data_IF_202540336440
#
_entry.id   IF_202540336440
#
_cell.length_a   1.000
_cell.length_b   1.000
_cell.length_c   1.000
_cell.angle_alpha   90.00
_cell.angle_beta   90.00
_cell.angle_gamma   90.00
#
_symmetry.space_group_name_H-M   'P 1'
#
loop_
_entity.id
_entity.type
_entity.pdbx_description
1 polymer ?
#
# COMPACT_ATOMS: atom_id res chain seq x y z
N UNK A 1 -15.77 7.24 8.58
CA UNK A 1 -14.88 6.87 6.99
C UNK A 1 -14.82 8.19 7.00
N UNK A 2 -13.38 8.57 6.13
CA UNK A 2 -13.09 9.92 5.73
C UNK A 2 -14.07 10.97 5.14
N UNK A 3 -15.48 10.47 4.59
CA UNK A 3 -16.47 10.94 4.07
C UNK A 3 -17.32 11.06 5.29
N UNK A 4 -17.36 10.97 6.33
CA UNK A 4 -18.59 11.02 7.26
C UNK A 4 -19.55 9.45 7.63
N UNK A 5 -19.13 8.68 6.63
CA UNK A 5 -20.25 7.74 6.72
C UNK A 5 -19.62 6.36 7.43
N UNK A 6 -20.16 5.58 8.20
CA UNK A 6 -19.97 4.39 9.00
C UNK A 6 -19.94 3.18 7.88
N UNK A 7 -18.72 2.36 8.37
CA UNK A 7 -18.64 1.07 7.92
C UNK A 7 -19.01 -0.04 8.87
N UNK A 8 -20.17 -0.71 7.64
CA UNK A 8 -21.01 -1.63 8.86
C UNK A 8 -20.52 -3.07 8.39
N UNK A 9 -19.37 -3.71 9.77
CA UNK A 9 -18.84 -5.22 9.29
C UNK A 9 -19.70 -5.79 9.21
N UNK A 10 -21.09 -6.22 10.09
CA UNK A 10 -22.44 -7.13 9.58
C UNK A 10 -22.73 -7.58 8.23
N UNK A 11 -22.34 -6.10 7.44
CA UNK A 11 -22.81 -6.11 5.87
C UNK A 11 -21.98 -5.25 5.11
N UNK A 12 -20.99 -5.70 5.59
CA UNK A 12 -19.73 -4.99 4.57
C UNK A 12 -20.22 -4.75 2.77
N UNK A 13 -20.63 -5.51 2.39
CA UNK A 13 -21.10 -5.45 0.70
C UNK A 13 -22.05 -4.22 0.66
N UNK A 14 -22.88 -3.59 1.89
CA UNK A 14 -23.76 -2.40 1.83
C UNK A 14 -23.34 -1.43 2.07
N UNK A 15 -21.61 -1.34 3.03
CA UNK A 15 -20.62 0.01 2.81
C UNK A 15 -20.22 0.31 1.84
N UNK A 16 -20.37 1.42 1.41
CA UNK A 16 -19.32 2.34 0.25
C UNK A 16 -18.46 2.98 0.42
N UNK A 17 -17.66 2.26 0.13
CA UNK A 17 -16.37 3.48 0.07
C UNK A 17 -15.58 3.40 -1.22
N UNK A 18 -15.69 5.29 -1.59
CA UNK A 18 -15.22 5.67 -2.66
C UNK A 18 -13.41 5.75 -2.33
N UNK A 19 -13.02 6.09 -3.60
CA UNK A 19 -11.51 5.76 -3.66
C UNK A 19 -10.77 7.22 -3.02
N UNK A 20 -11.59 8.24 -2.93
CA UNK A 20 -11.08 9.35 -2.18
C UNK A 20 -11.05 8.68 -0.71
N UNK A 21 -11.93 8.48 -0.37
CA UNK A 21 -12.16 8.04 1.12
C UNK A 21 -10.75 7.13 1.56
N UNK A 22 -11.01 5.93 0.79
CA UNK A 22 -9.68 4.88 0.32
C UNK A 22 -8.04 5.44 0.84
N UNK A 23 -8.34 6.53 -0.42
CA UNK A 23 -7.10 6.96 -0.21
C UNK A 23 -6.29 8.21 0.76
N UNK A 24 -7.58 8.45 1.49
CA UNK A 24 -7.20 9.21 2.54
C UNK A 24 -6.92 8.63 3.83
N UNK A 25 -7.78 7.32 4.09
CA UNK A 25 -7.20 6.61 4.87
C UNK A 25 -5.41 6.02 5.20
N UNK A 26 -5.44 5.53 3.49
CA UNK A 26 -4.15 4.84 3.63
C UNK A 26 -2.97 5.99 3.59
N UNK A 27 -3.39 6.68 2.97
CA UNK A 27 -2.47 8.09 2.83
C UNK A 27 -2.00 9.01 4.27
N UNK A 28 -3.19 8.44 5.25
CA UNK A 28 -2.66 8.59 6.83
C UNK A 28 -2.21 7.52 7.83
N UNK A 29 -2.38 6.19 6.90
CA UNK A 29 -1.90 5.24 7.67
C UNK A 29 -0.41 5.05 7.71
N UNK A 30 -0.02 4.63 8.99
CA UNK A 30 1.66 4.13 8.97
C UNK A 30 2.14 2.64 8.54
N UNK A 31 2.85 2.64 8.17
CA UNK A 31 3.51 1.32 7.71
C UNK A 31 3.98 0.88 9.14
N UNK A 32 3.71 -0.30 9.70
CA UNK A 32 4.82 -1.00 10.66
C UNK A 32 4.48 -0.01 11.77
N UNK A 33 2.85 -0.04 12.00
CA UNK A 33 2.60 0.92 13.38
C UNK A 33 3.44 1.66 13.66
N UNK A 34 3.94 2.71 12.67
CA UNK A 34 5.04 4.43 12.93
C UNK A 34 6.07 4.04 13.51
N UNK A 35 6.46 3.03 13.72
CA UNK A 35 7.79 2.36 13.49
C UNK A 35 8.85 2.46 13.05
N UNK A 36 8.48 3.30 11.83
CA UNK A 36 9.49 3.97 11.26
C UNK A 36 10.74 4.99 11.35
N UNK A 37 11.72 5.28 10.35
CA UNK A 37 12.67 6.74 11.19
C UNK A 37 12.03 7.52 10.30
N UNK A 38 11.44 7.24 9.73
CA UNK A 38 10.23 8.58 8.87
C UNK A 38 9.04 7.94 8.24
N UNK A 39 8.07 9.09 8.10
CA UNK A 39 6.68 9.16 8.37
C UNK A 39 6.61 8.17 6.34
N UNK A 40 5.91 6.80 6.76
CA UNK A 40 5.83 5.97 5.30
C UNK A 40 4.79 4.91 5.42
N UNK A 41 3.99 5.64 4.21
CA UNK A 41 2.18 4.87 4.42
C UNK A 41 1.82 4.20 3.42
N UNK A 42 0.75 3.33 3.94
CA UNK A 42 0.00 2.30 3.14
C UNK A 42 0.09 2.64 1.91
N UNK A 43 -0.82 3.88 1.40
CA UNK A 43 -0.50 4.17 -0.03
C UNK A 43 0.53 4.61 -0.85
N UNK A 44 1.61 4.47 -0.23
CA UNK A 44 3.10 4.80 -0.79
C UNK A 44 3.48 3.68 -1.02
N UNK A 45 3.37 2.36 -0.26
CA UNK A 45 3.19 0.91 -0.32
C UNK A 45 2.88 0.45 -1.55
N UNK A 46 1.91 0.78 -1.69
CA UNK A 46 0.52 0.65 -2.86
C UNK A 46 0.41 1.02 -3.91
N UNK A 47 1.14 2.05 -3.57
CA UNK A 47 1.79 2.74 -5.32
C UNK A 47 2.91 2.43 -5.95
N UNK A 48 3.79 2.06 -4.82
CA UNK A 48 4.92 1.42 -5.35
C UNK A 48 4.91 0.03 -5.70
N UNK A 49 4.04 -0.56 -5.06
CA UNK A 49 3.91 -1.86 -5.35
C UNK A 49 3.42 -2.11 -6.88
N UNK A 50 2.70 -1.43 -7.44
CA UNK A 50 1.58 -1.37 -8.54
C UNK A 50 2.86 -0.96 -9.98
N UNK A 51 4.03 -0.64 -9.48
CA UNK A 51 4.69 -0.01 -10.44
C UNK A 51 5.72 -0.68 -10.85
N UNK A 52 6.08 -2.06 -9.69
CA UNK A 52 6.75 -3.28 -9.74
C UNK A 52 6.32 -4.32 -10.45
N UNK A 53 4.76 -4.25 -10.90
CA UNK A 53 4.58 -5.88 -11.07
C UNK A 53 3.87 -5.52 -12.45
N UNK A 54 3.45 -6.65 -13.67
CA UNK A 54 3.59 -6.52 -14.65
C UNK A 54 1.55 -5.58 -14.53
N UNK A 55 2.03 -4.62 -15.77
CA UNK A 55 1.25 -3.69 -16.11
C UNK A 55 -0.86 -4.29 -15.53
N UNK A 56 -0.67 -5.21 -16.17
CA UNK A 56 -2.38 -5.82 -16.32
C UNK A 56 -2.79 -6.55 -14.21
N UNK A 57 -1.75 -6.23 -13.89
CA UNK A 57 -1.86 -6.69 -11.79
C UNK A 57 -1.42 -5.63 -11.63
N UNK A 58 -1.10 -4.29 -12.06
CA UNK A 58 -0.85 -2.67 -11.52
C UNK A 58 -2.42 -2.42 -10.73
N UNK A 59 -3.59 -2.81 -10.81
CA UNK A 59 -4.61 -2.36 -9.80
C UNK A 59 -5.17 -3.45 -8.93
N UNK A 60 -4.73 -4.81 -9.03
CA UNK A 60 -4.80 -5.47 -8.02
C UNK A 60 -3.54 -5.25 -7.31
N UNK A 61 -2.22 -4.35 -7.09
CA UNK A 61 -1.59 -4.81 -6.52
C UNK A 61 -1.49 -2.99 -6.07
N UNK A 62 -2.31 -2.25 -6.68
CA UNK A 62 -2.66 -1.11 -5.85
C UNK A 62 -3.50 -1.10 -4.55
N UNK A 63 -4.64 -2.03 -5.32
CA UNK A 63 -5.64 -2.33 -3.76
C UNK A 63 -5.34 -3.61 -3.21
N UNK A 64 -4.31 -4.01 -2.84
CA UNK A 64 -4.35 -5.00 -2.38
C UNK A 64 -4.18 -4.92 -0.98
N UNK A 65 -4.12 -3.85 -0.36
CA UNK A 65 -4.37 -3.32 0.78
C UNK A 65 -5.97 -2.76 1.32
N UNK A 66 -6.82 -3.07 0.22
CA UNK A 66 -7.96 -2.72 0.33
C UNK A 66 -8.92 -2.71 1.48
N UNK A 67 -8.51 -3.81 2.53
CA UNK A 67 -9.38 -3.66 3.83
C UNK A 67 -8.73 -3.08 4.54
N UNK A 68 -7.50 -2.45 4.58
CA UNK A 68 -7.16 -1.77 5.86
C UNK A 68 -7.70 -0.38 6.09
N UNK A 69 -8.24 0.09 4.98
CA UNK A 69 -9.02 1.77 5.45
C UNK A 69 -10.09 1.34 6.87
N UNK A 70 -10.10 0.23 6.84
CA UNK A 70 -11.91 -0.04 7.96
C UNK A 70 -11.35 -1.21 8.91
N UNK A 71 -9.71 -1.73 8.64
CA UNK A 71 -9.37 -2.78 9.61
C UNK A 71 -8.08 -2.38 10.31
N UNK A 72 -7.22 -1.58 9.72
CA UNK A 72 -6.04 -0.83 9.53
C UNK A 72 -5.20 -2.02 9.63
N UNK A 73 -3.94 -0.53 9.61
CA UNK A 73 -2.56 -1.97 9.21
C UNK A 73 -1.86 -2.50 10.52
N UNK A 74 -2.32 -3.88 10.67
CA UNK A 74 -2.07 -4.68 11.71
C UNK A 74 -0.97 -5.66 11.16
N UNK A 75 0.31 -5.52 12.40
CA UNK A 75 1.25 -6.37 11.93
C UNK A 75 1.37 -7.82 11.33
N UNK A 76 1.99 -7.75 10.59
CA UNK A 76 1.71 -9.72 10.89
C UNK A 76 1.95 -10.86 11.75
N UNK A 77 2.73 -10.31 13.10
CA UNK A 77 3.21 -10.96 13.74
C UNK A 77 1.94 -11.02 14.76
N UNK A 78 1.28 -10.51 15.25
CA UNK A 78 0.05 -9.83 15.92
C UNK A 78 -1.29 -10.55 14.53
N UNK A 79 -1.52 -10.21 13.76
CA UNK A 79 -2.57 -10.54 12.74
C UNK A 79 -2.31 -12.22 13.20
N UNK A 80 -1.01 -13.07 12.75
CA UNK A 80 -0.57 -14.44 13.26
C UNK A 80 -1.82 -15.09 13.91
N UNK A 81 -1.92 -13.91 15.00
CA UNK A 81 -2.41 -14.18 16.76
C UNK A 81 -3.75 -14.17 16.63
N UNK A 82 -4.14 -13.53 15.72
CA UNK A 82 -5.93 -12.62 15.70
C UNK A 82 -6.40 -13.59 14.33
N UNK A 83 -6.63 -14.65 14.41
CA UNK A 83 -7.42 -15.26 12.72
C UNK A 83 -9.25 -14.51 12.98
N UNK A 84 -9.73 -14.27 13.55
CA UNK A 84 -10.88 -13.65 13.58
C UNK A 84 -11.08 -12.54 12.67
N UNK A 85 -9.64 -11.38 12.98
CA UNK A 85 -9.51 -10.28 12.17
C UNK A 85 -8.94 -10.20 11.06
N UNK A 86 -7.89 -11.64 10.41
CA UNK A 86 -8.33 -12.06 9.10
C UNK A 86 -9.18 -12.49 8.32
N UNK A 87 -9.98 -13.25 9.25
CA UNK A 87 -11.63 -13.33 8.15
C UNK A 87 -12.56 -12.28 8.14
N UNK A 88 -12.30 -11.35 8.97
CA UNK A 88 -12.88 -10.10 8.59
C UNK A 88 -12.43 -9.11 8.13
N UNK A 89 -11.31 -8.89 7.87
CA UNK A 89 -10.68 -7.86 6.65
C UNK A 89 -10.54 -8.49 5.69
N UNK A 90 -10.21 -10.21 5.15
CA UNK A 90 -10.78 -10.37 3.78
C UNK A 90 -11.96 -10.53 3.31
N UNK A 91 -13.46 -10.75 3.74
CA UNK A 91 -14.79 -10.32 3.97
C UNK A 91 -14.50 -9.04 3.43
N UNK A 92 -14.07 -8.02 4.44
CA UNK A 92 -14.34 -6.52 4.09
C UNK A 92 -13.21 -6.19 2.48
N UNK A 93 -12.34 -6.65 2.83
CA UNK A 93 -11.78 -6.67 1.20
C UNK A 93 -12.31 -7.26 -0.13
N UNK A 94 -12.84 -8.10 -0.22
CA UNK A 94 -13.46 -8.95 -1.10
C UNK A 94 -14.72 -7.75 -1.30
N UNK A 95 -15.78 -7.10 -0.23
CA UNK A 95 -16.73 -6.58 -0.50
C UNK A 95 -15.92 -5.35 -1.07
N UNK A 96 -14.97 -4.67 -0.56
CA UNK A 96 -14.61 -3.32 -1.02
C UNK A 96 -13.59 -3.48 -2.67
N UNK A 97 -13.43 -4.77 -2.96
CA UNK A 97 -12.16 -5.14 -4.31
C UNK A 97 -14.12 -4.88 -5.41
N UNK A 98 -15.26 -5.56 -4.74
CA UNK A 98 -16.13 -5.48 -5.74
C UNK A 98 -16.91 -4.18 -6.63
N UNK A 99 -17.19 -3.24 -5.42
CA UNK A 99 -16.96 -2.01 -5.64
C UNK A 99 -16.26 -1.36 -6.64
N UNK A 100 -15.20 -1.79 -6.85
CA UNK A 100 -14.05 -0.74 -8.05
C UNK A 100 -14.16 -1.83 -9.22
N UNK A 101 -15.03 -3.11 -9.29
CA UNK A 101 -15.37 -3.86 -10.39
C UNK A 101 -14.02 -4.60 -10.22
N UNK A 102 -13.32 -5.33 -9.56
CA UNK A 102 -12.13 -6.37 -9.63
C UNK A 102 -12.91 -7.47 -8.78
N UNK A 103 -12.76 -9.21 -9.51
CA UNK A 103 -12.59 -10.31 -9.04
C UNK A 103 -12.20 -10.13 -8.04
N UNK A 104 -12.49 -10.47 -6.60
CA UNK A 104 -12.17 -10.82 -5.41
C UNK A 104 -11.08 -12.13 -5.19
N UNK A 105 -11.61 -12.75 -6.38
CA UNK A 105 -10.91 -14.46 -6.01
C UNK A 105 -9.78 -14.45 -7.07
N UNK A 106 -9.43 -13.55 -7.82
CA UNK A 106 -8.47 -13.47 -8.65
C UNK A 106 -7.14 -12.93 -8.22
N UNK A 107 -6.35 -13.40 -7.81
CA UNK A 107 -4.69 -13.59 -6.83
C UNK A 107 -3.50 -13.72 -7.98
N UNK A 108 -3.07 -12.41 -8.52
CA UNK A 108 -1.80 -12.45 -9.45
C UNK A 108 -0.87 -13.05 -8.68
N UNK A 109 -0.41 -13.80 -9.43
CA UNK A 109 0.65 -14.75 -9.19
C UNK A 109 2.20 -13.33 -8.82
N UNK A 110 1.97 -12.37 -8.96
CA UNK A 110 2.84 -11.32 -9.03
C UNK A 110 2.91 -10.72 -7.70
N UNK A 111 1.74 -10.49 -6.91
CA UNK A 111 1.41 -9.85 -5.79
C UNK A 111 2.31 -10.06 -4.74
N UNK A 112 2.02 -11.88 -4.22
CA UNK A 112 3.01 -11.66 -3.01
C UNK A 112 4.59 -11.74 -3.12
N UNK A 113 5.31 -11.64 -4.29
CA UNK A 113 6.69 -11.79 -4.65
C UNK A 113 6.90 -10.21 -4.52
N UNK A 114 6.25 -9.41 -5.14
CA UNK A 114 6.27 -7.61 -5.16
C UNK A 114 6.06 -7.26 -3.64
N UNK A 115 5.20 -7.50 -2.98
CA UNK A 115 4.56 -6.95 -1.45
C UNK A 115 6.32 -7.96 -0.80
N UNK A 116 6.83 -8.89 -0.50
CA UNK A 116 7.90 -9.39 -0.05
C UNK A 116 9.23 -8.30 -0.76
N UNK A 117 9.37 -8.58 -1.64
CA UNK A 117 10.60 -7.16 -2.15
C UNK A 117 9.78 -5.92 -1.50
N UNK A 118 9.29 -5.13 -1.76
CA UNK A 118 8.56 -3.94 -1.04
C UNK A 118 8.90 -4.14 0.72
N UNK A 119 8.44 -5.27 1.39
CA UNK A 119 8.78 -5.52 2.32
C UNK A 119 10.37 -5.19 3.53
N UNK A 120 10.76 -6.12 2.20
CA UNK A 120 12.67 -5.89 2.56
C UNK A 120 13.43 -5.03 1.99
N UNK A 121 12.88 -4.09 0.93
CA UNK A 121 13.24 -2.92 1.01
C UNK A 121 12.47 -1.11 1.75
N UNK A 122 11.55 -1.89 2.25
CA UNK A 122 11.21 -1.02 3.50
C UNK A 122 11.56 -1.10 4.68
N UNK A 123 12.37 -2.14 5.13
CA UNK A 123 12.84 -2.97 5.85
C UNK A 123 13.94 -2.28 6.23
N UNK A 124 14.83 -2.25 5.07
CA UNK A 124 16.01 -1.86 4.63
C UNK A 124 15.94 -0.26 4.48
N UNK A 125 15.41 0.58 4.55
CA UNK A 125 15.04 2.16 4.23
C UNK A 125 14.59 3.21 5.07
N UNK A 126 13.96 2.27 5.77
CA UNK A 126 13.04 2.62 6.96
C UNK A 126 13.04 2.53 8.54
N UNK A 127 13.89 1.09 8.86
CA UNK A 127 13.36 0.44 10.32
C UNK A 127 15.06 1.08 10.89
N UNK A 128 15.03 1.43 11.78
CA UNK A 128 15.94 1.77 12.85
C UNK A 128 16.91 0.90 12.83
N UNK A 129 18.10 1.15 13.19
CA UNK A 129 19.51 0.89 13.43
C UNK A 129 18.85 0.38 15.09
N UNK A 130 19.54 -0.80 15.61
CA UNK A 130 19.67 -1.63 16.94
C UNK A 130 20.70 -1.07 17.60
N UNK A 131 20.57 0.27 18.58
CA UNK A 131 21.28 0.18 19.48
C UNK A 131 21.30 -0.87 20.55
N UNK A 132 23.06 -0.85 20.49
CA UNK A 132 23.38 -1.69 21.84
C UNK A 132 24.34 -1.04 22.64
N UNK A 133 23.73 -0.78 23.67
CA UNK A 133 24.49 0.02 24.84
C UNK A 133 25.10 -0.53 25.88
N UNK A 134 26.48 -0.43 26.31
CA UNK A 134 27.36 -1.38 27.56
C UNK A 134 26.86 0.16 28.40
N UNK A 135 26.56 -0.95 29.46
CA UNK A 135 26.49 -0.18 30.85
C UNK A 135 27.48 -0.88 31.72
N UNK A 136 27.90 0.56 32.47
CA UNK A 136 28.86 0.26 33.88
C UNK A 136 28.41 0.07 35.04
N UNK A 137 29.02 -0.78 35.84
CA UNK A 137 28.22 -1.22 37.54
C UNK A 137 27.43 -0.42 38.43
N UNK A 138 27.75 0.78 37.63
CA UNK A 138 27.35 2.05 37.99
C UNK A 138 25.35 2.30 37.16
N UNK A 139 25.39 1.96 36.34
CA UNK A 139 24.57 2.21 35.31
C UNK A 139 24.74 3.31 33.99
N UNK A 140 26.17 3.89 34.21
CA UNK A 140 26.29 4.74 32.78
C UNK A 140 26.94 3.99 31.64
N UNK A 141 25.81 4.74 30.58
CA UNK A 141 26.22 4.44 29.11
C UNK A 141 27.99 4.70 28.98
N UNK A 142 28.79 3.62 28.93
CA UNK A 142 29.97 3.49 28.64
C UNK A 142 30.40 3.50 27.07
N UNK A 143 29.69 2.63 26.27
CA UNK A 143 29.72 2.63 24.94
C UNK A 143 28.76 1.96 24.13
N UNK A 144 28.97 2.61 22.83
CA UNK A 144 27.34 1.85 22.31
C UNK A 144 27.67 1.46 20.93
N UNK A 145 27.06 0.41 19.90
CA UNK A 145 27.50 0.10 18.94
C UNK A 145 26.06 -0.05 17.94
N UNK A 146 25.84 0.58 16.85
CA UNK A 146 24.54 0.61 16.18
C UNK A 146 24.83 -0.90 15.40
N UNK A 147 23.99 -1.69 15.57
CA UNK A 147 23.41 -2.51 14.69
C UNK A 147 22.66 -2.51 13.60
N UNK A 148 22.31 -3.12 12.45
CA UNK A 148 21.69 -3.14 11.00
C UNK A 148 20.14 -3.74 12.26
N UNK A 149 19.20 -3.26 11.40
CA UNK A 149 17.68 -3.53 11.69
C UNK A 149 17.96 -5.31 11.74
N UNK A 150 17.05 -6.01 12.96
CA UNK A 150 17.18 -7.60 12.89
C UNK A 150 16.78 -7.94 11.29
N UNK A 151 17.45 -8.63 10.75
CA UNK A 151 16.43 -9.79 9.81
C UNK A 151 15.38 -10.34 10.10
N UNK A 152 14.07 -9.87 9.52
CA UNK A 152 12.99 -10.75 9.74
C UNK A 152 12.61 -11.91 9.12
N UNK A 153 12.00 -13.10 9.41
CA UNK A 153 12.00 -14.33 8.99
C UNK A 153 11.43 -14.28 7.62
N UNK A 154 10.09 -13.00 7.43
CA UNK A 154 9.26 -13.02 6.16
C UNK A 154 10.18 -12.15 4.78
N UNK A 155 11.34 -11.77 5.49
CA UNK A 155 12.35 -11.13 4.46
C UNK A 155 13.26 -11.82 4.28
N UNK A 156 13.69 -13.05 4.93
CA UNK A 156 15.50 -13.67 5.03
C UNK A 156 14.99 -14.05 3.58
N UNK A 157 16.48 -13.72 2.95
CA UNK A 157 16.81 -14.65 1.89
C UNK A 157 15.98 -13.82 0.34
N UNK A 158 14.48 -12.68 0.72
CA UNK A 158 14.47 -11.73 -0.02
C UNK A 158 15.20 -10.43 -0.55
N UNK A 159 15.43 -10.35 -2.24
CA UNK A 159 15.79 -9.18 -2.48
C UNK A 159 15.48 -7.74 -2.81
N UNK A 160 15.77 -7.02 -1.54
CA UNK A 160 15.01 -5.63 -2.11
C UNK A 160 15.16 -5.08 -3.24
N UNK A 161 14.54 -3.87 -3.92
CA UNK A 161 14.75 -3.39 -5.09
C UNK A 161 15.93 -2.71 -4.94
N UNK A 162 17.34 -2.33 -6.03
CA UNK A 162 18.49 -1.59 -6.34
C UNK A 162 18.10 -0.75 -5.32
N UNK A 163 17.14 0.47 -5.81
CA UNK A 163 16.44 2.05 -5.74
C UNK A 163 16.29 1.69 -4.15
N UNK A 164 16.55 3.12 -3.36
CA UNK A 164 16.11 3.62 -2.20
C UNK A 164 14.96 4.32 -2.68
N UNK A 165 13.90 3.78 -1.89
CA UNK A 165 12.71 4.96 -1.28
C UNK A 165 12.88 6.11 -0.95
N UNK A 166 12.32 7.09 -1.30
CA UNK A 166 12.23 8.45 -0.49
C UNK A 166 10.73 8.45 -0.26
N UNK A 167 10.67 9.13 1.27
CA UNK A 167 9.44 9.02 1.81
C UNK A 167 8.56 10.02 1.70
N UNK A 168 7.30 10.20 1.09
CA UNK A 168 6.30 11.33 0.73
C UNK A 168 5.75 11.53 2.08
N UNK A 169 5.04 13.03 2.00
CA UNK A 169 4.00 13.26 2.86
C UNK A 169 3.04 12.65 2.52
N UNK A 170 1.81 12.36 3.86
CA UNK A 170 0.54 11.82 3.66
C UNK A 170 -0.35 12.45 2.54
N UNK A 171 -0.47 13.98 2.09
CA UNK A 171 -0.89 14.50 0.86
C UNK A 171 -0.64 14.08 -0.28
N UNK A 172 0.75 14.14 -0.53
CA UNK A 172 1.51 13.59 -2.17
C UNK A 172 1.58 11.79 -1.88
N UNK A 173 1.41 11.37 -1.02
CA UNK A 173 0.88 9.95 -0.76
C UNK A 173 -0.28 9.71 -1.74
N UNK A 174 -1.04 10.31 -1.22
CA UNK A 174 -2.90 10.59 -1.59
C UNK A 174 -2.97 10.75 -3.13
N UNK A 175 -2.41 11.79 -3.10
CA UNK A 175 -2.34 12.85 -4.76
C UNK A 175 -1.78 11.48 -6.21
N UNK A 176 -0.35 10.78 -5.14
CA UNK A 176 -0.26 9.90 -6.49
C UNK A 176 -0.92 8.26 -6.55
N UNK A 177 -1.90 8.32 -5.52
CA UNK A 177 -2.69 6.91 -5.28
C UNK A 177 -3.27 7.01 -6.14
N UNK A 178 -4.20 8.40 -6.09
CA UNK A 178 -5.56 9.10 -6.31
C UNK A 178 -5.30 8.76 -8.29
N UNK A 179 -3.69 9.16 -8.59
CA UNK A 179 -3.35 9.90 -9.78
C UNK A 179 -3.48 8.16 -10.64
N UNK A 180 -2.72 7.33 -10.03
CA UNK A 180 -2.98 5.68 -10.06
C UNK A 180 -3.43 4.86 -10.15
N UNK A 181 -4.46 5.01 -9.66
CA UNK A 181 -5.64 4.43 -9.80
C UNK A 181 -6.81 4.41 -10.79
N UNK A 182 -6.71 6.05 -11.12
CA UNK A 182 -7.31 6.48 -12.36
C UNK A 182 -6.30 6.10 -14.08
N UNK A 183 -5.41 6.40 -13.57
CA UNK A 183 -4.72 5.77 -15.23
C UNK A 183 -4.89 4.33 -14.92
N UNK A 184 -4.66 2.83 -14.39
CA UNK A 184 -5.27 1.63 -14.19
C UNK A 184 -6.21 1.10 -14.34
N UNK A 185 -7.26 2.27 -13.91
CA UNK A 185 -8.97 2.20 -14.09
C UNK A 185 -8.93 2.67 -15.60
N UNK A 186 -8.77 3.53 -16.37
CA UNK A 186 -9.20 3.81 -17.70
C UNK A 186 -8.41 2.82 -18.59
N UNK A 187 -7.36 1.64 -18.34
CA UNK A 187 -7.18 1.13 -18.95
C UNK A 187 -7.56 -0.03 -18.82
N UNK A 188 -8.10 -0.44 -17.74
CA UNK A 188 -9.27 -1.70 -17.51
C UNK A 188 -10.80 -2.01 -18.06
N UNK A 189 -11.11 -0.37 -17.96
CA UNK A 189 -12.53 -0.09 -18.80
C UNK A 189 -12.80 -1.45 -20.11
N UNK A 190 -11.55 -1.50 -20.92
CA UNK A 190 -12.12 -1.84 -22.09
C UNK A 190 -12.48 -3.84 -22.11
N UNK A 191 -11.76 -3.97 -20.77
CA UNK A 191 -11.57 -5.47 -20.46
C UNK A 191 -12.74 -5.97 -19.27
N UNK A 192 -13.05 -4.60 -18.54
CA UNK A 192 -14.02 -4.90 -17.80
C UNK A 192 -16.05 -5.05 -18.15
N UNK A 193 -15.88 -4.77 -19.23
CA UNK A 193 -17.37 -5.29 -20.48
C UNK A 193 -17.78 -6.24 -20.94
N UNK A 194 -16.92 -7.08 -20.67
CA UNK A 194 -17.36 -8.67 -21.21
C UNK A 194 -18.28 -9.37 -20.39
N UNK A 195 -19.37 -9.90 -21.43
CA UNK A 195 -20.73 -10.35 -20.62
C UNK A 195 -20.43 -11.72 -19.60
N UNK A 196 -20.66 -11.47 -18.46
CA UNK A 196 -20.97 -12.35 -17.47
C UNK A 196 -20.56 -11.38 -15.84
N UNK A 197 -19.71 -10.33 -15.87
CA UNK A 197 -19.42 -9.32 -14.76
C UNK A 197 -20.85 -8.66 -14.37
N UNK A 198 -20.58 -8.73 -12.92
CA UNK A 198 -22.08 -8.45 -12.36
C UNK A 198 -22.81 -6.88 -12.27
N UNK A 199 -23.83 -6.81 -13.09
CA UNK A 199 -24.39 -5.40 -13.26
C UNK A 199 -24.82 -4.78 -12.17
N UNK A 200 -24.35 -4.22 -11.93
CA UNK A 200 -24.64 -3.23 -10.63
C UNK A 200 -25.44 -2.26 -10.78
N UNK A 201 -26.85 -2.09 -10.72
CA UNK A 201 -27.97 -0.84 -10.68
C UNK A 201 -27.58 0.27 -11.00
N UNK A 202 -26.84 0.45 -9.92
CA UNK A 202 -25.32 1.89 -10.73
C UNK A 202 -24.27 1.74 -11.33
N UNK A 203 -23.63 2.29 -12.41
CA UNK A 203 -21.79 2.26 -12.38
C UNK A 203 -21.85 3.02 -11.26
N UNK A 204 -20.23 2.75 -10.84
CA UNK A 204 -19.83 3.51 -9.26
C UNK A 204 -19.40 4.95 -10.70
N UNK A 205 -20.33 5.81 -10.24
CA UNK A 205 -20.66 7.46 -10.77
C UNK A 205 -19.05 7.81 -10.00
N UNK A 206 -17.87 7.87 -11.06
CA UNK A 206 -16.73 8.28 -11.14
C UNK A 206 -16.57 9.30 -11.80
N UNK A 207 -17.14 10.61 -11.50
CA UNK A 207 -16.69 11.95 -11.68
C UNK A 207 -15.11 12.25 -12.32
N UNK A 208 -15.07 11.99 -13.64
CA UNK A 208 -13.35 12.40 -14.05
C UNK A 208 -13.38 14.22 -14.40
N UNK A 209 -14.40 15.03 -13.94
CA UNK A 209 -14.49 16.03 -14.71
C UNK A 209 -13.37 16.88 -14.16
N UNK A 210 -12.63 16.87 -12.92
CA UNK A 210 -12.06 17.31 -12.19
C UNK A 210 -10.81 16.51 -12.12
N UNK A 211 -10.37 15.74 -13.49
CA UNK A 211 -9.10 15.86 -13.31
C UNK A 211 -8.08 16.53 -13.40
N UNK A 212 -7.10 17.44 -12.76
CA UNK A 212 -6.25 17.96 -12.39
C UNK A 212 -5.53 17.02 -14.18
N UNK A 213 -5.03 18.35 -14.93
CA UNK A 213 -4.00 18.05 -15.84
C UNK A 213 -3.04 16.97 -15.64
N UNK A 214 -2.83 15.75 -16.63
CA UNK A 214 -1.69 15.09 -16.30
C UNK A 214 -0.42 15.19 -15.59
N UNK A 215 0.18 15.40 -14.42
CA UNK A 215 0.99 15.61 -14.14
C UNK A 215 2.29 15.13 -14.90
N UNK A 216 3.18 15.69 -15.67
CA UNK A 216 4.20 15.30 -16.41
C UNK A 216 5.04 15.37 -15.21
N UNK A 217 5.60 13.42 -14.91
CA UNK A 217 6.13 13.12 -13.88
C UNK A 217 6.46 11.78 -13.47
N UNK A 218 5.87 11.04 -14.36
CA UNK A 218 6.46 9.60 -15.09
C UNK A 218 8.03 9.46 -15.69
N UNK A 219 7.88 10.52 -17.09
CA UNK A 219 8.81 10.92 -17.66
C UNK A 219 10.06 11.54 -17.04
N UNK A 220 9.57 12.29 -15.95
CA UNK A 220 11.17 13.14 -15.21
C UNK A 220 11.94 12.52 -14.56
N UNK A 221 11.87 11.22 -14.15
CA UNK A 221 12.58 10.00 -13.54
C UNK A 221 13.47 9.64 -14.46
N UNK A 222 13.90 9.76 -15.68
CA UNK A 222 14.17 8.96 -16.53
C UNK A 222 15.27 9.84 -16.93
N UNK A 223 15.18 10.98 -16.74
CA UNK A 223 15.32 12.21 -17.40
C UNK A 223 16.13 12.89 -16.48
N UNK A 224 16.05 12.54 -15.25
CA UNK A 224 17.11 12.95 -14.38
C UNK A 224 18.10 12.13 -13.73
N UNK A 225 17.82 10.53 -14.21
CA UNK A 225 19.19 9.72 -14.35
C UNK A 225 20.54 10.02 -15.33
N UNK A 226 19.75 10.64 -16.46
CA UNK A 226 20.56 11.05 -17.65
C UNK A 226 21.37 12.39 -17.39
N UNK A 227 21.08 13.19 -16.31
CA UNK A 227 22.12 14.44 -16.02
C UNK A 227 22.60 14.09 -14.61
N UNK A 228 22.80 13.26 -13.83
CA UNK A 228 23.69 12.48 -12.98
C UNK A 228 25.16 11.50 -13.26
N UNK A 229 25.10 11.57 -14.49
CA UNK A 229 26.31 10.78 -15.12
C UNK A 229 27.28 11.80 -15.68
N UNK A 230 28.31 11.90 -14.49
CA UNK A 230 29.50 11.70 -14.25
C UNK A 230 30.49 11.84 -13.36
#
# INVERSE_FOLDING_TARGET
MANGHYFDYDAPASSFIDIETMSHSLSNMCRFTGHCSVLYTVAQHSWLMSTIVPREDGLYALLHEAGEPVTGDINKPLKMRLPDLEVVENEDQRAILLQFGLDPDRRPASIKPADWCLLATEQRDFMPKRRVTRWDALGFAIEWEDLPPQQWALTAGVTPLPERIVAWPPEHANRMFLARFRELMLEALPHLGRPGAPTFDRPPRFDFSNAAKPVAGAADFAQLQASLGH
#
